data_IF_349480359314
#
_entry.id   IF_349480359314
#
_cell.length_a   1.000
_cell.length_b   1.000
_cell.length_c   1.000
_cell.angle_alpha   90.00
_cell.angle_beta   90.00
_cell.angle_gamma   90.00
#
_symmetry.space_group_name_H-M   'P 1'
#
loop_
_entity.id
_entity.type
_entity.pdbx_description
1 polymer ?
#
# COMPACT_ATOMS: atom_id res chain seq x y z
N UNK A 1 -2.13 -27.60 -3.81
CA UNK A 1 -2.33 -28.35 -4.73
C UNK A 1 -1.64 -27.83 -5.91
N UNK A 2 -0.11 -28.12 -6.67
CA UNK A 2 -0.28 -27.39 -7.73
C UNK A 2 -1.26 -27.90 -9.30
N UNK A 3 -1.93 -27.19 -10.16
CA UNK A 3 -2.15 -27.46 -11.23
C UNK A 3 -1.39 -28.41 -12.68
N UNK A 4 -2.17 -29.72 -12.24
CA UNK A 4 -1.41 -30.62 -13.47
C UNK A 4 -2.61 -30.76 -14.58
N UNK A 5 -2.24 -30.28 -15.67
CA UNK A 5 -2.72 -30.30 -16.96
C UNK A 5 -3.29 -31.64 -16.97
N UNK A 6 -4.90 -31.94 -17.29
CA UNK A 6 -5.33 -33.31 -17.85
C UNK A 6 -5.35 -33.89 -19.28
N UNK A 7 -4.20 -32.80 -19.82
CA UNK A 7 -3.86 -32.74 -21.27
C UNK A 7 -2.68 -33.27 -21.52
N UNK A 8 -1.99 -34.34 -21.93
CA UNK A 8 -0.35 -34.28 -22.68
C UNK A 8 -0.42 -33.61 -24.14
N UNK A 9 -0.01 -32.51 -23.96
CA UNK A 9 -0.30 -31.87 -25.79
C UNK A 9 0.52 -32.64 -26.65
N UNK A 10 1.82 -33.32 -25.80
CA UNK A 10 2.70 -33.68 -27.01
C UNK A 10 2.18 -35.16 -27.15
N UNK A 11 1.33 -36.18 -26.54
CA UNK A 11 0.21 -37.02 -27.20
C UNK A 11 -0.97 -37.36 -27.24
N UNK A 12 -1.21 -35.70 -27.28
CA UNK A 12 -2.88 -35.50 -28.11
C UNK A 12 -2.66 -35.26 -29.58
N UNK A 13 -3.17 -36.52 -30.02
CA UNK A 13 -3.03 -36.33 -31.67
C UNK A 13 -3.61 -35.58 -32.55
N UNK A 14 -5.14 -35.24 -31.80
CA UNK A 14 -6.08 -34.26 -32.66
C UNK A 14 -5.43 -32.68 -32.43
N UNK A 15 -4.54 -32.47 -31.35
CA UNK A 15 -3.69 -31.02 -30.88
C UNK A 15 -2.70 -31.43 -31.64
N UNK A 16 -2.50 -32.33 -31.80
CA UNK A 16 -0.61 -32.53 -32.63
C UNK A 16 -1.24 -32.11 -34.30
N UNK A 17 -2.08 -33.09 -34.66
CA UNK A 17 -2.47 -32.87 -36.60
C UNK A 17 -2.79 -31.29 -36.53
N UNK A 18 -3.93 -30.56 -35.55
CA UNK A 18 -4.50 -29.36 -35.99
C UNK A 18 -2.73 -28.75 -35.98
N UNK A 19 -2.00 -28.69 -34.95
CA UNK A 19 -0.96 -27.90 -34.98
C UNK A 19 -0.32 -28.04 -36.63
N UNK A 20 -0.18 -29.23 -36.76
CA UNK A 20 0.52 -29.65 -38.57
C UNK A 20 -0.03 -29.15 -39.42
N UNK A 21 -1.34 -29.00 -39.77
CA UNK A 21 -2.47 -28.77 -40.34
C UNK A 21 -1.85 -26.79 -40.68
N UNK A 22 -1.74 -25.99 -39.00
CA UNK A 22 -2.06 -24.86 -39.11
C UNK A 22 -0.19 -24.43 -39.82
N UNK A 23 0.28 -25.12 -38.87
CA UNK A 23 2.11 -24.91 -39.84
C UNK A 23 2.54 -24.94 -41.33
N UNK A 24 1.16 -25.75 -41.86
CA UNK A 24 1.45 -25.89 -43.67
C UNK A 24 0.15 -24.63 -44.11
N UNK A 25 -0.37 -23.74 -43.09
CA UNK A 25 -1.16 -22.66 -43.82
C UNK A 25 -2.66 -22.91 -43.72
N UNK A 26 -3.07 -24.25 -43.09
CA UNK A 26 -4.73 -24.47 -43.03
C UNK A 26 -4.94 -23.69 -41.51
N UNK A 27 -5.52 -22.35 -41.17
CA UNK A 27 -5.63 -22.06 -40.07
C UNK A 27 -7.29 -22.05 -40.25
N UNK A 28 -7.25 -21.94 -38.78
CA UNK A 28 -8.83 -22.22 -38.60
C UNK A 28 -9.54 -20.92 -38.46
N UNK A 29 -8.83 -19.66 -38.11
CA UNK A 29 -9.04 -18.35 -38.42
C UNK A 29 -10.45 -17.52 -37.19
N UNK A 30 -11.43 -18.52 -36.68
CA UNK A 30 -12.61 -18.44 -35.48
C UNK A 30 -12.21 -17.88 -34.35
N UNK A 31 -11.27 -16.87 -34.10
CA UNK A 31 -10.57 -16.13 -33.22
C UNK A 31 -10.59 -14.30 -34.00
N UNK A 32 -10.99 -14.83 -35.08
CA UNK A 32 -11.41 -13.12 -35.63
C UNK A 32 -12.84 -12.72 -35.59
N UNK A 33 -13.54 -14.13 -36.06
CA UNK A 33 -14.65 -13.57 -36.16
C UNK A 33 -15.91 -13.73 -34.87
N UNK A 34 -15.25 -13.22 -33.78
CA UNK A 34 -15.78 -13.11 -32.07
C UNK A 34 -16.44 -12.34 -32.14
N UNK A 35 -17.73 -12.77 -31.57
CA UNK A 35 -18.70 -11.23 -31.90
C UNK A 35 -18.26 -10.46 -30.26
N UNK A 36 -18.23 -9.14 -30.75
CA UNK A 36 -17.59 -8.48 -29.21
C UNK A 36 -18.05 -6.95 -29.90
N UNK A 37 -17.97 -6.13 -28.72
CA UNK A 37 -18.14 -4.71 -29.02
C UNK A 37 -16.67 -4.43 -29.49
N UNK A 38 -17.03 -3.47 -30.30
CA UNK A 38 -15.46 -3.38 -31.24
C UNK A 38 -15.57 -1.89 -31.22
N UNK A 39 -14.61 -0.99 -30.28
CA UNK A 39 -14.19 0.08 -29.90
C UNK A 39 -12.75 0.76 -30.52
N UNK A 40 -12.69 1.87 -30.37
CA UNK A 40 -11.65 2.59 -30.93
C UNK A 40 -11.06 4.28 -29.68
N UNK A 41 -10.78 3.76 -28.95
CA UNK A 41 -10.29 4.77 -27.86
C UNK A 41 -8.87 5.50 -27.98
N UNK A 42 -8.97 7.04 -27.38
CA UNK A 42 -8.31 8.16 -28.05
C UNK A 42 -7.82 8.86 -26.70
N UNK A 43 -7.03 9.47 -26.66
CA UNK A 43 -6.23 9.80 -25.40
C UNK A 43 -7.10 11.52 -25.60
N UNK A 44 -7.89 11.22 -24.41
CA UNK A 44 -8.99 12.69 -24.03
C UNK A 44 -7.82 13.59 -23.99
N UNK A 45 -6.79 13.80 -23.02
CA UNK A 45 -5.70 14.90 -23.37
C UNK A 45 -4.38 14.28 -24.23
N UNK A 46 -4.29 14.41 -25.15
CA UNK A 46 -2.65 14.49 -25.63
C UNK A 46 -1.46 14.68 -25.06
N UNK A 47 -1.49 15.42 -24.18
CA UNK A 47 -0.09 15.55 -23.12
C UNK A 47 -0.51 14.48 -21.99
N UNK A 48 -0.84 13.38 -21.59
CA UNK A 48 -1.31 12.81 -20.49
C UNK A 48 -1.30 11.23 -21.53
N UNK A 49 -1.10 11.16 -22.79
CA UNK A 49 -1.58 10.15 -23.77
C UNK A 49 -2.52 9.21 -23.64
N UNK A 50 -2.82 7.86 -23.83
CA UNK A 50 -3.81 7.10 -23.68
C UNK A 50 -3.82 6.47 -22.03
N UNK A 51 -4.50 6.84 -21.17
CA UNK A 51 -4.77 6.44 -19.69
C UNK A 51 -5.70 5.70 -20.15
N UNK A 52 -6.04 4.28 -18.90
CA UNK A 52 -7.15 3.74 -18.37
C UNK A 52 -8.21 4.41 -18.47
N UNK A 53 -8.87 5.81 -18.18
CA UNK A 53 -9.64 6.48 -18.08
C UNK A 53 -10.54 6.69 -19.70
N UNK A 54 -8.91 6.88 -20.55
CA UNK A 54 -9.69 6.54 -21.86
C UNK A 54 -9.89 5.43 -22.71
N UNK A 55 -9.70 4.03 -21.66
CA UNK A 55 -9.91 3.01 -22.16
C UNK A 55 -11.80 2.58 -21.12
N UNK A 56 -11.92 3.44 -20.42
CA UNK A 56 -13.35 3.02 -19.55
C UNK A 56 -14.54 2.73 -20.78
N UNK A 57 -14.89 2.04 -21.66
CA UNK A 57 -15.94 2.00 -22.35
C UNK A 57 -16.02 0.40 -22.85
N UNK A 58 -17.84 0.44 -22.59
CA UNK A 58 -18.49 -0.51 -22.71
C UNK A 58 -18.20 -1.75 -21.92
N UNK A 59 -18.29 -2.61 -22.67
CA UNK A 59 -17.65 -4.08 -22.34
C UNK A 59 -16.35 -4.20 -21.40
N UNK A 60 -15.33 -3.27 -21.98
CA UNK A 60 -13.87 -3.04 -21.45
C UNK A 60 -13.99 -2.33 -20.38
N UNK A 61 -14.41 -1.47 -20.03
CA UNK A 61 -14.88 -0.20 -18.90
C UNK A 61 -14.81 -0.84 -17.70
N UNK A 62 -14.30 -0.31 -16.64
CA UNK A 62 -14.83 -0.22 -15.10
C UNK A 62 -15.95 0.21 -14.57
N UNK A 63 -16.77 1.87 -15.54
CA UNK A 63 -17.71 1.78 -15.17
C UNK A 63 -19.07 1.05 -15.20
N UNK A 64 -19.45 0.32 -16.12
CA UNK A 64 -20.08 -0.76 -16.16
C UNK A 64 -19.84 -1.97 -15.73
N UNK A 65 -18.95 -2.13 -14.89
CA UNK A 65 -18.36 -3.46 -14.21
C UNK A 65 -19.64 -3.64 -13.42
N UNK A 66 -19.71 -5.22 -13.15
CA UNK A 66 -20.93 -5.69 -12.36
C UNK A 66 -20.80 -5.60 -10.61
N UNK A 67 -21.49 -5.36 -10.12
CA UNK A 67 -21.43 -5.71 -8.75
C UNK A 67 -20.57 -6.72 -8.45
N UNK A 68 -20.87 -7.81 -8.42
CA UNK A 68 -20.53 -9.18 -8.23
C UNK A 68 -19.88 -9.80 -9.99
N UNK A 69 -18.83 -10.35 -10.29
CA UNK A 69 -18.68 -10.93 -11.16
C UNK A 69 -18.57 -12.49 -11.10
N UNK A 70 -19.04 -12.34 -12.06
CA UNK A 70 -19.83 -14.53 -12.07
C UNK A 70 -19.21 -15.25 -13.22
N UNK A 71 -19.17 -14.70 -14.01
CA UNK A 71 -18.73 -15.11 -15.40
C UNK A 71 -17.45 -15.18 -15.42
N UNK A 72 -16.68 -14.42 -15.41
CA UNK A 72 -15.01 -14.24 -16.01
C UNK A 72 -14.94 -14.93 -14.46
N UNK A 73 -13.91 -16.19 -14.20
CA UNK A 73 -13.69 -16.66 -13.38
C UNK A 73 -12.14 -17.22 -14.12
N UNK A 74 -11.29 -16.94 -14.76
CA UNK A 74 -10.33 -17.15 -15.99
C UNK A 74 -9.32 -15.68 -15.94
N UNK A 75 -8.05 -16.60 -16.50
CA UNK A 75 -7.11 -15.12 -16.55
C UNK A 75 -7.84 -14.32 -18.21
N UNK A 76 -8.97 -14.85 -19.02
CA UNK A 76 -9.57 -13.82 -19.89
C UNK A 76 -9.39 -12.60 -19.40
N UNK A 77 -9.19 -11.67 -20.08
CA UNK A 77 -9.09 -9.63 -19.68
C UNK A 77 -10.18 -9.21 -19.95
N UNK A 78 -10.43 -8.64 -18.58
CA UNK A 78 -12.24 -8.03 -19.11
C UNK A 78 -12.58 -7.49 -20.37
N UNK A 79 -14.04 -7.84 -20.84
CA UNK A 79 -14.13 -7.59 -21.84
C UNK A 79 -13.84 -8.39 -23.52
N UNK A 80 -12.87 -9.49 -23.05
CA UNK A 80 -12.37 -10.60 -24.52
C UNK A 80 -13.62 -11.82 -24.35
N UNK A 81 -13.75 -12.30 -25.11
CA UNK A 81 -14.60 -13.08 -25.53
C UNK A 81 -14.24 -14.87 -25.33
N UNK A 82 -14.83 -15.24 -24.29
CA UNK A 82 -14.66 -16.42 -23.37
C UNK A 82 -15.16 -18.09 -23.44
N UNK A 83 -14.38 -18.59 -24.35
CA UNK A 83 -14.61 -20.09 -24.51
C UNK A 83 -15.04 -20.88 -24.11
N UNK A 84 -15.82 -21.98 -24.23
CA UNK A 84 -16.07 -23.10 -23.21
C UNK A 84 -14.88 -23.48 -22.50
N UNK A 85 -15.36 -24.15 -21.65
CA UNK A 85 -13.35 -24.92 -20.84
C UNK A 85 -12.85 -24.38 -20.29
N UNK A 86 -13.00 -22.88 -20.02
CA UNK A 86 -12.15 -22.30 -19.44
C UNK A 86 -11.79 -22.81 -17.65
N UNK A 87 -10.28 -22.49 -17.04
CA UNK A 87 -10.07 -23.04 -16.09
C UNK A 87 -10.79 -21.88 -14.78
N UNK A 88 -11.42 -22.69 -13.78
CA UNK A 88 -11.52 -21.97 -12.65
C UNK A 88 -10.66 -21.32 -11.93
N UNK A 89 -9.95 -19.86 -11.55
CA UNK A 89 -9.28 -19.54 -10.74
C UNK A 89 -9.49 -19.50 -9.27
N UNK A 90 -10.65 -20.07 -9.27
CA UNK A 90 -10.98 -19.42 -7.98
C UNK A 90 -10.35 -18.40 -7.01
N UNK A 91 -11.09 -17.43 -7.74
CA UNK A 91 -10.71 -16.12 -6.42
C UNK A 91 -11.36 -15.69 -6.10
N UNK A 92 -10.95 -15.81 -5.26
CA UNK A 92 -11.71 -15.35 -3.00
C UNK A 92 -12.15 -14.42 -3.18
N UNK A 93 -11.88 -12.95 -4.18
CA UNK A 93 -12.50 -11.61 -4.18
C UNK A 93 -13.55 -11.42 -5.27
N UNK A 94 -14.71 -11.37 -5.46
CA UNK A 94 -15.17 -10.97 -6.58
C UNK A 94 -15.90 -9.83 -6.83
N UNK A 95 -16.16 -9.33 -5.83
CA UNK A 95 -17.19 -8.20 -5.71
C UNK A 95 -16.48 -6.67 -5.19
N UNK A 96 -16.92 -6.17 -6.29
CA UNK A 96 -16.55 -4.29 -6.52
C UNK A 96 -16.49 -3.71 -5.39
N UNK A 97 -17.94 -3.65 -4.47
CA UNK A 97 -17.91 -3.22 -3.34
C UNK A 97 -17.23 -3.71 -2.39
N UNK A 98 -16.15 -4.43 -2.03
CA UNK A 98 -15.14 -4.95 -1.39
C UNK A 98 -14.12 -4.32 -1.45
N UNK A 99 -13.19 -4.19 -3.60
CA UNK A 99 -12.40 -3.91 -3.53
C UNK A 99 -11.76 -2.80 -3.92
N UNK A 100 -12.86 -2.24 -4.40
CA UNK A 100 -12.65 -0.68 -5.35
C UNK A 100 -12.27 0.70 -4.76
N UNK A 101 -11.97 1.13 -5.62
CA UNK A 101 -11.50 2.53 -5.07
C UNK A 101 -12.02 3.95 -6.55
N UNK A 102 -12.66 5.15 -5.50
CA UNK A 102 -12.72 6.04 -6.52
C UNK A 102 -11.06 6.43 -6.98
N UNK A 103 -11.57 6.64 -8.38
CA UNK A 103 -10.09 7.09 -9.11
C UNK A 103 -8.46 6.09 -9.09
N UNK A 104 -8.96 5.21 -8.61
CA UNK A 104 -7.93 3.77 -8.93
C UNK A 104 -7.35 4.10 -10.14
N UNK A 105 -7.52 3.91 -11.09
CA UNK A 105 -6.86 4.48 -12.41
C UNK A 105 -5.79 5.43 -12.32
N UNK A 106 -6.35 6.56 -11.83
CA UNK A 106 -5.89 7.69 -11.74
C UNK A 106 -4.83 7.57 -10.78
N UNK A 107 -4.44 7.00 -10.00
CA UNK A 107 -3.55 6.61 -8.83
C UNK A 107 -2.27 5.84 -9.18
N UNK A 108 -2.63 4.72 -10.33
CA UNK A 108 -2.01 3.94 -10.97
C UNK A 108 -1.30 4.54 -12.29
N UNK A 109 -1.53 5.45 -12.67
CA UNK A 109 -0.88 6.46 -13.54
C UNK A 109 -0.19 7.28 -13.37
N UNK A 110 -0.38 8.29 -12.15
CA UNK A 110 0.50 8.89 -11.39
C UNK A 110 1.96 7.97 -10.76
N UNK A 111 1.72 6.97 -10.73
CA UNK A 111 2.57 5.99 -9.60
C UNK A 111 3.80 5.51 -11.04
N UNK A 112 3.26 5.48 -12.38
CA UNK A 112 4.09 5.29 -13.46
C UNK A 112 4.84 6.59 -13.97
N UNK A 113 4.33 7.74 -13.52
CA UNK A 113 5.07 8.80 -13.69
C UNK A 113 6.32 9.36 -13.22
N UNK A 114 5.79 8.87 -11.79
CA UNK A 114 6.15 9.80 -10.69
C UNK A 114 7.84 8.52 -10.05
N UNK A 115 8.05 8.04 -10.84
CA UNK A 115 9.19 7.22 -10.61
C UNK A 115 10.62 7.50 -10.27
N UNK A 116 11.27 6.80 -9.32
CA UNK A 116 12.88 7.62 -8.76
C UNK A 116 13.58 6.16 -8.74
N UNK A 117 14.53 6.27 -8.45
CA UNK A 117 15.79 5.01 -7.75
C UNK A 117 16.28 5.16 -6.73
N UNK A 118 16.51 4.70 -5.56
CA UNK A 118 17.12 4.11 -4.87
C UNK A 118 18.63 4.39 -4.76
N UNK A 119 18.91 4.20 -6.03
CA UNK A 119 20.72 4.18 -6.09
C UNK A 119 20.84 4.71 -6.83
N UNK A 120 20.21 5.98 -7.50
CA UNK A 120 20.86 7.32 -8.27
C UNK A 120 20.03 8.38 -7.99
N UNK A 121 19.03 8.04 -7.00
CA UNK A 121 18.61 9.83 -7.25
C UNK A 121 18.69 9.65 -5.60
N UNK A 122 19.21 9.42 -4.65
CA UNK A 122 19.52 9.90 -3.01
C UNK A 122 21.37 9.88 -3.55
N UNK A 123 21.96 11.30 -2.95
CA UNK A 123 23.17 11.57 -2.74
C UNK A 123 24.20 10.92 -1.74
N UNK A 124 24.39 9.38 -2.10
CA UNK A 124 24.64 8.49 -1.53
C UNK A 124 26.56 8.87 -1.08
N UNK A 125 27.03 9.44 -1.99
CA UNK A 125 28.31 10.16 -1.77
C UNK A 125 28.41 11.54 -0.88
N UNK A 126 27.35 12.00 -0.24
CA UNK A 126 27.04 13.04 0.37
C UNK A 126 26.76 12.40 1.82
N UNK A 127 26.06 11.64 1.96
CA UNK A 127 25.70 10.79 3.06
C UNK A 127 26.74 10.18 3.86
N UNK A 128 27.55 9.76 2.90
CA UNK A 128 28.72 8.57 3.17
C UNK A 128 29.84 9.76 3.64
N UNK A 129 30.06 10.99 3.24
CA UNK A 129 30.68 12.22 3.77
C UNK A 129 30.90 12.51 5.23
N UNK A 130 29.47 12.16 5.84
CA UNK A 130 29.05 12.56 7.16
C UNK A 130 29.28 11.71 7.94
N UNK A 131 30.25 12.21 9.33
CA UNK A 131 30.04 10.97 10.33
C UNK A 131 29.13 11.98 11.47
N UNK A 132 28.24 11.00 11.66
CA UNK A 132 27.46 11.24 13.01
C UNK A 132 27.81 11.11 14.03
N UNK A 133 27.25 11.95 15.44
CA UNK A 133 27.73 12.04 16.86
C UNK A 133 27.06 10.40 17.08
N UNK A 134 27.60 9.41 17.56
CA UNK A 134 27.41 8.06 18.15
C UNK A 134 25.72 7.76 18.44
N UNK A 135 25.53 8.48 19.52
CA UNK A 135 24.02 8.59 19.98
C UNK A 135 22.89 8.83 18.55
N UNK A 136 23.40 9.87 17.70
CA UNK A 136 22.69 9.98 16.58
C UNK A 136 22.45 9.18 15.69
N UNK A 137 23.70 8.43 15.24
CA UNK A 137 23.95 7.38 14.49
C UNK A 137 23.28 6.51 14.62
N UNK A 138 23.32 5.81 15.58
CA UNK A 138 22.52 4.55 16.83
C UNK A 138 21.00 4.63 16.33
N UNK A 139 21.03 5.89 17.04
CA UNK A 139 18.97 6.46 17.18
C UNK A 139 18.18 6.36 15.42
N UNK A 140 19.27 7.28 14.86
CA UNK A 140 18.97 7.10 13.34
C UNK A 140 19.01 5.66 12.42
N UNK A 141 19.92 4.86 12.83
CA UNK A 141 20.35 3.56 12.42
C UNK A 141 18.83 2.68 13.20
N UNK A 142 18.28 2.60 14.60
CA UNK A 142 17.09 2.29 14.98
C UNK A 142 15.91 2.67 14.04
N UNK A 143 15.94 4.13 13.76
CA UNK A 143 14.99 4.16 13.24
C UNK A 143 14.46 3.44 11.81
N UNK A 144 15.70 4.05 10.83
CA UNK A 144 15.38 3.33 9.36
C UNK A 144 15.39 1.63 9.73
N UNK A 145 16.02 0.93 10.78
CA UNK A 145 15.50 -0.50 10.82
C UNK A 145 14.38 -0.95 11.23
N UNK A 146 13.16 0.21 12.32
CA UNK A 146 12.54 -0.01 12.53
C UNK A 146 11.73 0.10 10.69
N UNK A 147 11.60 1.50 10.25
CA UNK A 147 10.82 1.52 9.15
C UNK A 147 11.41 0.42 7.97
N UNK A 148 12.35 -0.25 7.69
CA UNK A 148 12.80 -1.22 6.82
C UNK A 148 11.63 -1.93 7.28
N UNK A 149 11.61 -2.63 8.54
CA UNK A 149 10.09 -3.74 8.96
C UNK A 149 8.84 -3.54 8.58
N UNK A 150 8.48 -1.82 8.53
CA UNK A 150 6.76 -1.47 8.18
C UNK A 150 6.90 -1.45 6.42
N UNK A 151 8.04 -0.98 5.63
CA UNK A 151 7.92 -1.10 4.12
C UNK A 151 7.61 -2.60 3.82
N UNK A 152 8.12 -3.96 4.72
CA UNK A 152 8.16 -4.94 4.03
C UNK A 152 6.94 -5.71 4.36
N UNK A 153 6.12 -5.27 5.59
CA UNK A 153 4.50 -5.21 5.18
C UNK A 153 3.93 -4.77 4.88
N UNK A 154 4.19 -3.52 3.79
CA UNK A 154 3.45 -2.34 3.48
C UNK A 154 3.60 -3.17 1.78
N UNK A 155 4.99 -3.93 1.90
CA UNK A 155 4.48 -4.53 0.62
C UNK A 155 3.91 -6.06 0.48
N UNK A 156 3.97 -6.79 1.31
CA UNK A 156 3.23 -8.05 1.66
C UNK A 156 1.92 -8.31 1.67
N UNK A 157 1.08 -7.21 2.28
CA UNK A 157 -0.25 -7.19 2.95
C UNK A 157 -0.77 -7.10 1.54
N UNK A 158 -0.70 -6.24 0.43
CA UNK A 158 -1.45 -5.98 -0.83
C UNK A 158 -1.18 -7.02 -1.55
N UNK A 159 0.35 -7.42 -1.63
CA UNK A 159 0.67 -8.30 -2.32
C UNK A 159 -0.02 -9.55 -2.58
N UNK A 160 -0.30 -10.20 -0.89
CA UNK A 160 -1.04 -11.11 -0.72
C UNK A 160 -2.34 -11.38 -1.47
N UNK A 161 -2.83 -10.47 -1.62
CA UNK A 161 -4.54 -10.11 -2.26
C UNK A 161 -4.38 -10.55 -3.69
N UNK A 162 -3.11 -10.05 -4.18
CA UNK A 162 -3.18 -9.53 -5.67
C UNK A 162 -4.03 -11.05 -6.69
N UNK A 163 -3.07 -11.96 -6.12
CA UNK A 163 -3.34 -13.28 -6.77
C UNK A 163 -4.86 -13.98 -6.60
N UNK A 164 -5.80 -13.07 -4.97
CA UNK A 164 -6.69 -13.76 -5.09
C UNK A 164 -8.12 -12.84 -5.49
N UNK A 165 -7.64 -11.72 -5.93
CA UNK A 165 -8.29 -11.00 -6.53
C UNK A 165 -9.13 -11.69 -8.17
N UNK A 166 -10.56 -10.83 -8.65
CA UNK A 166 -10.79 -11.52 -9.68
C UNK A 166 -9.76 -11.01 -11.03
N UNK A 167 -9.88 -11.58 -12.04
CA UNK A 167 -8.64 -10.71 -13.30
C UNK A 167 -9.45 -9.68 -13.62
N UNK A 168 -10.81 -9.49 -13.42
CA UNK A 168 -11.34 -8.12 -14.05
C UNK A 168 -11.20 -6.77 -13.06
N UNK A 169 -10.72 -7.29 -11.71
CA UNK A 169 -10.06 -5.74 -11.19
C UNK A 169 -8.76 -5.48 -11.57
N UNK A 170 -8.45 -5.44 -12.83
CA UNK A 170 -7.01 -5.40 -13.00
C UNK A 170 -6.43 -3.73 -13.08
N UNK A 171 -7.35 -2.80 -12.28
CA UNK A 171 -7.06 -1.41 -12.30
C UNK A 171 -6.24 -1.64 -10.69
N UNK A 172 -7.18 -2.76 -9.77
CA UNK A 172 -6.59 -2.67 -8.28
C UNK A 172 -5.41 -3.18 -8.43
N UNK A 173 -5.53 -4.51 -8.89
CA UNK A 173 -3.95 -5.11 -9.12
C UNK A 173 -2.85 -4.13 -10.05
N UNK A 174 -3.04 -3.91 -10.95
CA UNK A 174 -2.18 -2.64 -11.23
C UNK A 174 -1.51 -1.65 -9.99
N UNK A 175 -2.21 -0.91 -9.43
CA UNK A 175 -2.26 -0.21 -8.38
C UNK A 175 -1.28 -0.88 -7.28
N UNK A 176 -2.05 -2.09 -6.71
CA UNK A 176 -1.29 -3.01 -5.73
C UNK A 176 0.14 -3.22 -6.87
N UNK A 177 0.30 -3.89 -7.68
CA UNK A 177 1.73 -3.73 -8.04
C UNK A 177 2.33 -2.85 -7.80
N UNK A 178 1.74 -1.57 -8.38
CA UNK A 178 3.37 -0.32 -8.26
C UNK A 178 3.53 -0.08 -6.71
N UNK A 179 2.79 -0.01 -6.02
CA UNK A 179 2.87 -0.12 -4.63
C UNK A 179 3.79 -0.94 -4.04
N UNK A 180 3.53 -2.05 -4.24
CA UNK A 180 5.06 -3.02 -3.84
C UNK A 180 6.12 -3.13 -4.35
N UNK A 181 6.25 -2.26 -5.66
CA UNK A 181 7.11 -1.93 -5.99
C UNK A 181 7.81 -0.41 -5.43
N UNK A 182 7.57 0.10 -4.63
CA UNK A 182 7.13 1.32 -4.11
C UNK A 182 7.77 1.03 -3.12
N UNK A 183 6.92 0.26 -2.66
CA UNK A 183 7.56 -0.02 -0.90
C UNK A 183 8.76 -1.15 -0.77
N UNK A 184 8.91 -2.03 -1.86
CA UNK A 184 10.14 -2.73 -2.47
C UNK A 184 11.30 -1.52 -2.02
N UNK A 185 11.51 -0.52 -2.93
CA UNK A 185 12.18 0.70 -2.68
C UNK A 185 12.45 1.29 -1.79
N UNK A 186 11.35 1.07 -0.55
CA UNK A 186 11.58 1.69 0.08
C UNK A 186 12.33 1.30 1.27
N UNK A 187 12.02 -0.32 1.50
CA UNK A 187 12.98 -0.92 2.26
C UNK A 187 14.27 -1.05 1.89
N UNK A 188 14.34 -1.55 0.74
CA UNK A 188 15.74 -0.70 0.31
C UNK A 188 16.74 0.24 0.46
N UNK A 189 15.53 1.34 0.36
CA UNK A 189 16.16 2.79 0.91
C UNK A 189 16.79 2.84 2.01
N UNK A 190 15.90 2.71 3.00
CA UNK A 190 16.15 2.28 4.69
C UNK A 190 17.11 1.82 5.07
N UNK A 191 16.98 0.29 4.40
CA UNK A 191 18.15 -0.66 4.90
C UNK A 191 19.34 0.30 4.32
N UNK A 192 19.43 0.27 3.32
CA UNK A 192 20.67 1.03 2.49
C UNK A 192 22.20 2.17 3.59
N UNK A 193 20.64 3.20 3.81
CA UNK A 193 20.95 3.92 4.80
C UNK A 193 21.45 3.42 6.14
N UNK A 194 20.44 2.70 6.79
CA UNK A 194 20.95 2.03 7.73
C UNK A 194 22.31 1.50 8.40
N UNK A 195 22.69 0.85 6.68
CA UNK A 195 24.22 -0.05 6.66
C UNK A 195 24.84 0.98 6.40
N UNK A 196 24.55 2.12 5.62
CA UNK A 196 25.92 2.99 5.11
C UNK A 196 25.95 3.83 6.91
N UNK A 197 25.12 4.29 7.79
CA UNK A 197 25.74 4.77 9.10
C UNK A 197 26.90 4.47 9.58
N UNK A 198 27.14 3.12 9.45
CA UNK A 198 28.25 2.89 9.89
C UNK A 198 27.68 1.83 11.22
N UNK A 199 26.74 1.76 11.67
CA UNK A 199 25.83 1.23 12.90
C UNK A 199 25.04 0.09 13.03
N UNK A 200 24.85 -0.08 11.35
CA UNK A 200 24.05 -1.92 10.68
C UNK A 200 22.56 -1.44 10.89
N UNK A 201 21.49 -2.71 11.40
CA UNK A 201 20.38 -2.83 11.73
C UNK A 201 20.71 -2.89 12.80
N UNK A 202 19.78 -2.44 13.60
CA UNK A 202 19.43 -2.13 15.26
C UNK A 202 18.10 -3.16 15.73
N UNK A 203 17.72 -3.16 16.74
CA UNK A 203 16.86 -4.16 17.43
C UNK A 203 15.46 -3.99 16.55
N UNK A 204 14.80 -5.40 16.53
CA UNK A 204 13.22 -5.50 15.72
C UNK A 204 12.85 -5.20 17.58
N UNK A 205 11.15 -4.87 16.97
CA UNK A 205 10.68 -4.59 18.37
C UNK A 205 9.36 -5.75 18.50
N UNK A 206 9.37 -6.82 19.64
CA UNK A 206 8.67 -7.67 19.78
C UNK A 206 6.63 -6.76 19.79
N UNK A 207 6.67 -5.85 20.38
CA UNK A 207 5.26 -5.60 19.91
C UNK A 207 5.00 -4.39 18.95
N UNK A 208 6.10 -4.21 18.16
CA UNK A 208 6.04 -3.54 16.54
C UNK A 208 5.28 -5.22 15.63
N UNK A 209 6.38 -6.18 15.76
CA UNK A 209 5.95 -7.55 15.42
C UNK A 209 4.57 -8.27 15.70
N UNK A 210 4.21 -8.01 16.39
CA UNK A 210 2.73 -8.72 16.62
C UNK A 210 1.60 -7.61 15.58
N UNK A 211 1.99 -5.97 15.90
CA UNK A 211 1.46 -5.33 14.85
C UNK A 211 1.50 -5.41 13.64
N UNK A 212 2.91 -5.88 12.96
CA UNK A 212 2.59 -6.31 11.55
C UNK A 212 2.25 -7.47 11.21
N UNK A 213 2.31 -8.41 12.27
CA UNK A 213 1.44 -9.30 11.55
C UNK A 213 0.05 -9.53 11.80
N UNK A 214 -0.33 -8.59 12.99
CA UNK A 214 -1.84 -8.01 12.78
C UNK A 214 -2.31 -7.79 11.12
N UNK A 215 -1.89 -6.88 10.42
CA UNK A 215 -1.60 -6.11 9.54
C UNK A 215 -1.85 -7.08 8.29
N UNK A 216 -1.10 -8.34 8.39
CA UNK A 216 -0.62 -9.33 7.36
C UNK A 216 -1.78 -10.05 7.88
N UNK A 217 -2.68 -10.69 8.63
CA UNK A 217 -3.81 -11.82 9.16
C UNK A 217 -5.29 -10.98 9.39
N UNK A 218 -5.38 -9.57 8.32
CA UNK A 218 -7.03 -9.14 7.76
C UNK A 218 -7.67 -10.55 7.48
N UNK A 219 -8.73 -10.43 7.19
CA UNK A 219 -9.83 -11.57 7.05
C UNK A 219 -10.22 -11.54 5.67
N UNK A 220 -10.15 -9.46 5.05
CA UNK A 220 -11.02 -9.44 4.17
C UNK A 220 -9.89 -8.47 3.63
N UNK A 221 -10.35 -7.99 2.01
CA UNK A 221 -9.07 -7.04 1.63
C UNK A 221 -9.81 -5.72 2.24
N UNK A 222 -10.80 -5.55 2.20
CA UNK A 222 -11.32 -4.25 2.68
C UNK A 222 -10.97 -4.01 4.06
N UNK A 223 -10.92 -5.02 4.84
CA UNK A 223 -10.25 -4.66 6.18
C UNK A 223 -8.77 -4.61 6.18
N UNK A 224 -8.11 -5.34 5.44
CA UNK A 224 -6.68 -5.42 5.28
C UNK A 224 -6.39 -3.84 4.28
N UNK A 225 -7.08 -3.25 3.57
CA UNK A 225 -7.25 -1.84 3.23
C UNK A 225 -7.33 -0.86 4.31
N UNK A 226 -7.76 -1.02 4.71
CA UNK A 226 -8.21 -0.05 5.81
C UNK A 226 -7.19 -0.38 6.81
N UNK A 227 -6.75 -1.08 7.43
CA UNK A 227 -6.22 -1.34 8.13
C UNK A 227 -4.50 -0.67 7.78
N UNK A 228 -3.83 -0.97 6.72
CA UNK A 228 -3.22 -0.86 6.21
C UNK A 228 -2.67 0.45 5.35
N UNK A 229 -3.49 0.86 4.35
CA UNK A 229 -3.58 2.25 3.64
C UNK A 229 -4.17 3.49 4.27
N UNK A 230 -5.01 3.37 5.55
CA UNK A 230 -5.47 4.58 5.72
C UNK A 230 -5.21 4.80 7.51
N UNK A 231 -5.12 3.73 7.79
CA UNK A 231 -4.58 3.58 9.56
C UNK A 231 -3.20 3.73 9.99
N UNK A 232 -2.46 2.65 8.84
CA UNK A 232 -0.86 2.16 9.14
C UNK A 232 0.07 3.46 8.44
N UNK A 233 -0.32 2.97 7.34
CA UNK A 233 0.33 3.93 6.12
C UNK A 233 -0.25 5.74 6.35
N UNK A 234 -1.51 5.78 6.85
CA UNK A 234 -2.22 7.62 7.23
C UNK A 234 -1.27 7.76 8.52
N UNK A 235 -0.52 6.98 9.17
CA UNK A 235 0.17 7.23 10.45
C UNK A 235 1.92 7.83 10.27
N UNK A 236 1.84 6.60 9.08
CA UNK A 236 3.02 6.34 8.30
C UNK A 236 3.45 7.49 7.46
N UNK A 237 2.56 8.25 7.00
CA UNK A 237 2.96 9.68 6.05
C UNK A 237 3.20 10.34 6.95
N UNK A 238 2.56 10.46 7.99
CA UNK A 238 2.38 11.81 8.82
C UNK A 238 3.80 11.65 9.82
N UNK A 239 4.85 10.09 9.96
CA UNK A 239 5.97 10.30 10.70
C UNK A 239 6.89 10.39 9.77
N UNK A 240 6.91 10.55 8.26
CA UNK A 240 7.92 10.52 7.47
C UNK A 240 8.08 12.02 7.30
N UNK A 241 6.94 12.83 7.38
CA UNK A 241 7.03 14.69 7.26
C UNK A 241 7.93 14.45 8.26
N UNK A 242 7.56 13.90 10.11
CA UNK A 242 8.01 14.33 10.81
C UNK A 242 10.19 14.08 10.70
N UNK A 243 10.46 12.64 10.37
CA UNK A 243 11.12 11.84 9.79
C UNK A 243 12.17 12.81 8.98
N UNK A 244 11.43 13.41 8.31
CA UNK A 244 12.61 14.40 7.60
C UNK A 244 12.83 15.53 8.04
N UNK A 245 11.52 16.29 9.23
CA UNK A 245 12.03 17.23 9.93
C UNK A 245 13.76 16.88 11.10
N UNK A 246 13.38 15.58 11.49
CA UNK A 246 14.33 15.11 12.45
C UNK A 246 15.63 14.85 11.82
N UNK A 247 15.67 15.00 10.69
CA UNK A 247 16.81 13.96 9.73
C UNK A 247 17.98 14.49 9.85
N UNK A 248 19.30 13.77 9.94
CA UNK A 248 20.83 14.33 10.79
C UNK A 248 21.39 15.25 9.26
N UNK A 249 20.92 14.60 8.06
CA UNK A 249 21.05 15.85 6.90
C UNK A 249 20.64 16.00 5.54
N UNK A 250 21.02 16.52 4.97
CA UNK A 250 19.66 17.39 3.85
C UNK A 250 19.42 15.95 2.61
N UNK A 251 20.70 14.79 2.64
CA UNK A 251 20.35 13.77 1.93
C UNK A 251 19.50 12.96 2.55
N UNK A 252 19.42 13.32 3.98
CA UNK A 252 18.07 11.81 4.59
C UNK A 252 16.96 12.84 4.41
N UNK A 253 16.91 13.81 4.38
CA UNK A 253 15.21 15.14 4.38
C UNK A 253 15.36 14.85 2.79
N UNK A 254 15.50 14.51 1.44
CA UNK A 254 15.49 14.51 0.06
C UNK A 254 15.22 12.76 0.20
N UNK A 255 15.67 11.37 0.98
CA UNK A 255 15.21 10.73 1.22
C UNK A 255 13.53 10.17 1.84
N UNK A 256 13.18 11.22 2.51
CA UNK A 256 12.17 11.07 3.62
C UNK A 256 10.94 11.91 2.12
N UNK A 257 11.60 12.92 1.79
CA UNK A 257 11.07 13.44 0.47
C UNK A 257 10.46 12.38 -0.57
N UNK A 258 10.61 11.59 -1.24
CA UNK A 258 10.69 10.69 -2.21
C UNK A 258 10.30 9.74 -1.71
N UNK A 259 10.02 9.09 -0.89
CA UNK A 259 9.17 8.56 0.04
C UNK A 259 7.77 8.34 0.37
N UNK A 260 7.34 9.86 1.20
CA UNK A 260 6.52 10.81 0.94
C UNK A 260 5.41 10.93 0.18
N UNK A 261 6.22 11.21 -1.37
CA UNK A 261 5.56 11.25 -2.78
C UNK A 261 4.76 10.09 -2.94
N UNK A 262 5.64 8.51 -2.46
CA UNK A 262 4.84 7.54 -3.00
C UNK A 262 3.95 7.29 -1.95
N UNK A 263 3.72 7.20 -0.61
CA UNK A 263 2.71 7.06 0.57
C UNK A 263 1.83 8.15 0.48
N UNK A 264 1.94 9.51 -0.30
CA UNK A 264 0.96 10.11 -0.37
C UNK A 264 -0.13 9.53 -1.60
N UNK A 265 0.11 9.06 -2.17
CA UNK A 265 -0.57 7.96 -3.23
C UNK A 265 -1.16 6.63 -2.44
N UNK A 266 -0.39 5.87 -1.89
CA UNK A 266 -1.29 4.94 -1.16
C UNK A 266 -2.32 5.53 0.05
N UNK A 267 -2.05 6.04 0.47
CA UNK A 267 -2.82 6.63 1.45
C UNK A 267 -4.50 7.25 0.72
N UNK A 268 -4.48 8.32 -0.42
CA UNK A 268 -4.74 8.64 -1.22
C UNK A 268 -5.76 7.39 -1.59
N UNK A 269 -5.62 6.77 -2.12
CA UNK A 269 -6.25 5.09 -2.63
C UNK A 269 -6.96 4.37 -1.41
N UNK A 270 -6.22 4.27 -0.50
CA UNK A 270 -7.37 4.34 1.27
C UNK A 270 -8.21 5.02 1.67
N UNK A 271 -8.00 6.26 1.10
CA UNK A 271 -8.94 6.94 1.80
C UNK A 271 -10.08 6.82 0.63
N UNK A 272 -9.99 6.94 -0.83
CA UNK A 272 -10.84 6.75 -1.53
C UNK A 272 -11.66 4.96 -1.59
N UNK A 273 -10.72 4.11 -1.24
CA UNK A 273 -11.05 2.99 -1.19
C UNK A 273 -12.63 2.77 -0.02
N UNK A 274 -11.96 3.65 1.28
CA UNK A 274 -12.83 3.80 2.45
C UNK A 274 -14.09 3.98 2.60
N UNK A 275 -14.06 5.20 1.19
CA UNK A 275 -15.47 6.35 1.13
C UNK A 275 -15.89 4.75 0.28
N UNK A 276 -15.62 4.41 -0.46
CA UNK A 276 -16.06 3.66 -1.86
C UNK A 276 -16.84 2.03 -0.99
N UNK A 277 -16.01 1.33 -0.15
CA UNK A 277 -16.44 0.70 0.91
C UNK A 277 -17.91 0.76 1.58
N UNK A 278 -17.86 2.43 2.54
CA UNK A 278 -18.87 2.83 3.37
C UNK A 278 -20.49 3.48 1.93
N UNK A 279 -19.97 3.71 1.06
CA UNK A 279 -21.13 4.33 -0.08
C UNK A 279 -22.06 3.23 -1.01
N UNK A 280 -20.94 1.77 -0.89
CA UNK A 280 -21.42 0.67 -1.81
C UNK A 280 -21.78 -0.74 -0.74
N UNK A 281 -21.04 -0.53 0.20
CA UNK A 281 -21.12 -2.11 0.80
C UNK A 281 -21.87 -1.82 2.58
N UNK A 282 -22.14 -0.57 2.50
CA UNK A 282 -22.53 -0.35 3.90
C UNK A 282 -22.79 -1.08 5.19
N UNK A 283 -23.26 -2.79 5.35
CA UNK A 283 -23.68 -3.27 6.24
C UNK A 283 -22.12 -3.48 6.50
N UNK A 284 -21.03 -3.24 5.79
CA UNK A 284 -19.64 -3.26 6.54
C UNK A 284 -19.56 -2.70 7.78
N UNK A 285 -20.04 -1.41 7.69
CA UNK A 285 -19.61 -0.38 8.48
C UNK A 285 -19.41 -0.59 9.88
N UNK A 286 -20.32 -1.27 10.99
CA UNK A 286 -19.93 -2.00 12.32
C UNK A 286 -18.87 -2.90 12.05
N UNK A 287 -18.35 -3.93 11.42
CA UNK A 287 -17.32 -4.99 10.82
C UNK A 287 -15.85 -3.82 10.81
N UNK A 288 -16.43 -2.45 10.14
CA UNK A 288 -14.90 -1.41 10.09
C UNK A 288 -15.07 -0.73 11.36
N UNK A 289 -15.84 -0.50 12.10
CA UNK A 289 -15.86 -0.17 13.37
C UNK A 289 -15.15 -1.03 14.35
N UNK A 290 -15.13 -2.45 14.46
CA UNK A 290 -14.66 -3.42 15.17
C UNK A 290 -13.09 -3.89 14.89
N UNK A 291 -12.70 -3.37 13.88
CA UNK A 291 -11.85 -4.07 12.89
C UNK A 291 -10.64 -2.59 13.51
N UNK A 292 -11.13 -1.53 13.49
CA UNK A 292 -10.60 -0.40 13.27
C UNK A 292 -10.11 -0.24 15.46
N UNK A 293 -11.16 -0.92 16.40
CA UNK A 293 -10.65 -1.20 17.83
C UNK A 293 -9.60 -1.46 18.00
N UNK A 294 -9.59 -3.11 16.83
CA UNK A 294 -8.31 -3.91 17.44
C UNK A 294 -6.92 -3.16 16.45
N UNK A 295 -7.44 -2.37 15.08
CA UNK A 295 -5.77 -1.57 14.92
C UNK A 295 -5.49 -0.82 15.35
N UNK A 296 -6.10 0.30 15.96
CA UNK A 296 -5.48 1.25 16.52
C UNK A 296 -4.98 0.81 17.89
N UNK A 297 -5.60 -0.18 18.88
CA UNK A 297 -4.85 -0.69 19.92
C UNK A 297 -3.63 -1.64 19.57
N UNK A 298 -3.00 -1.93 18.33
CA UNK A 298 -2.12 -2.39 18.31
C UNK A 298 -0.87 -1.27 17.68
N UNK A 299 -1.51 -0.28 16.72
CA UNK A 299 -0.55 1.18 16.38
C UNK A 299 -0.15 1.48 17.65
N UNK A 300 -1.05 1.93 18.48
CA UNK A 300 -0.73 2.13 19.75
C UNK A 300 0.48 1.32 20.37
N UNK A 301 0.07 0.00 20.47
CA UNK A 301 0.94 -0.77 21.34
C UNK A 301 2.43 -0.63 20.57
N UNK A 302 2.58 -0.65 18.96
CA UNK A 302 3.64 -0.62 18.26
C UNK A 302 4.10 0.62 17.95
N UNK A 303 3.67 1.57 18.15
CA UNK A 303 4.50 3.30 18.27
C UNK A 303 4.87 3.74 19.48
N UNK A 304 4.28 2.72 20.33
CA UNK A 304 4.88 3.23 22.14
C UNK A 304 5.82 2.53 22.47
N UNK A 305 5.91 1.18 21.52
CA UNK A 305 7.59 0.55 21.95
C UNK A 305 9.07 1.11 21.93
N UNK A 306 9.88 1.01 23.20
CA UNK A 306 10.68 1.64 23.65
C UNK A 306 12.24 1.43 21.92
N UNK A 307 11.79 0.41 21.09
CA UNK A 307 12.73 0.15 19.90
C UNK A 307 12.33 1.59 18.96
N UNK A 308 10.82 2.55 18.97
CA UNK A 308 10.54 3.02 18.26
C UNK A 308 10.40 4.43 18.62
N UNK A 309 9.92 4.18 19.85
CA UNK A 309 9.72 5.61 20.80
C UNK A 309 11.13 6.05 21.11
N UNK A 310 12.34 5.67 21.70
CA UNK A 310 13.53 6.52 22.29
C UNK A 310 14.14 7.11 20.87
N UNK A 311 14.15 6.58 19.55
CA UNK A 311 14.94 6.56 18.63
C UNK A 311 14.46 8.42 18.11
N UNK A 312 12.79 8.53 18.34
CA UNK A 312 12.58 9.54 18.16
C UNK A 312 12.58 10.37 18.79
N UNK A 313 12.70 10.35 20.48
CA UNK A 313 13.02 11.03 21.36
C UNK A 313 14.39 11.67 21.15
N UNK A 314 15.11 10.72 20.89
CA UNK A 314 16.44 11.14 20.64
C UNK A 314 17.04 12.45 19.61
N UNK A 315 16.48 12.16 18.46
CA UNK A 315 16.73 12.86 17.30
C UNK A 315 15.69 13.72 17.35
N UNK A 316 15.18 14.01 17.80
CA UNK A 316 14.20 15.63 17.82
C UNK A 316 14.83 16.60 18.89
N UNK A 317 15.50 15.25 19.99
CA UNK A 317 16.32 16.45 20.97
C UNK A 317 18.06 16.48 20.86
N UNK A 318 18.30 15.95 19.74
CA UNK A 318 19.33 16.06 19.08
C UNK A 318 20.85 15.43 20.39
N UNK A 319 20.50 14.67 20.91
CA UNK A 319 21.25 14.02 21.61
C UNK A 319 20.77 13.04 22.89
N UNK A 320 21.54 12.32 23.90
CA UNK A 320 21.15 11.92 25.03
C UNK A 320 21.17 13.22 26.62
N UNK A 321 22.23 14.28 26.38
CA UNK A 321 21.59 15.20 27.31
C UNK A 321 20.41 15.10 28.27
N UNK A 322 19.88 15.51 29.40
CA UNK A 322 19.06 15.67 30.02
C UNK A 322 18.09 16.34 29.15
N UNK A 323 18.88 17.70 28.93
CA UNK A 323 17.95 18.67 28.09
C UNK A 323 17.68 18.48 26.76
N UNK A 324 18.50 17.84 26.10
CA UNK A 324 18.47 17.39 24.99
C UNK A 324 17.03 16.82 25.01
N UNK A 325 16.82 15.63 25.55
CA UNK A 325 15.91 14.34 26.26
C UNK A 325 14.81 14.84 26.55
N UNK A 326 14.52 15.61 27.30
CA UNK A 326 13.69 17.08 27.96
C UNK A 326 12.68 17.57 26.40
N UNK A 327 13.66 18.35 25.94
CA UNK A 327 13.55 18.67 24.63
C UNK A 327 12.85 17.82 23.41
N UNK A 328 13.29 16.51 23.45
CA UNK A 328 13.20 15.31 22.54
C UNK A 328 11.41 14.85 22.83
N UNK A 329 11.17 14.74 24.44
CA UNK A 329 9.95 13.98 24.36
C UNK A 329 9.20 15.22 24.68
N UNK A 330 9.23 16.73 24.36
CA UNK A 330 8.12 17.45 24.12
C UNK A 330 8.14 18.12 22.54
N UNK A 331 9.22 17.46 21.76
CA UNK A 331 8.32 17.63 20.05
C UNK A 331 7.59 16.39 20.08
N UNK A 332 8.46 14.98 20.21
CA UNK A 332 7.78 13.68 20.13
C UNK A 332 6.66 13.89 20.61
N UNK A 333 6.17 14.28 21.66
CA UNK A 333 4.60 14.27 21.71
C UNK A 333 4.02 15.18 21.10
N UNK A 334 4.42 16.19 20.70
CA UNK A 334 3.92 16.96 19.99
C UNK A 334 3.29 16.57 18.18
N UNK A 335 4.23 15.80 17.71
CA UNK A 335 3.54 14.93 17.04
C UNK A 335 3.06 13.86 17.08
N UNK A 336 3.15 12.92 18.06
CA UNK A 336 1.79 12.26 18.51
C UNK A 336 0.78 12.42 18.53
N UNK A 337 0.47 13.67 18.86
CA UNK A 337 -0.93 14.34 18.88
C UNK A 337 -1.14 14.68 17.57
N UNK A 338 -0.22 15.94 17.17
CA UNK A 338 -0.51 15.80 15.71
C UNK A 338 -1.07 14.61 14.39
N UNK A 339 0.16 13.05 14.62
CA UNK A 339 -0.55 12.34 13.94
C UNK A 339 -1.66 11.37 14.34
N UNK A 340 -2.06 11.71 15.89
CA UNK A 340 -3.74 11.19 15.68
C UNK A 340 -4.80 11.90 15.63
N UNK A 341 -4.60 13.26 15.72
CA UNK A 341 -5.68 14.27 15.06
C UNK A 341 -5.92 13.91 13.55
N UNK A 342 -4.85 14.23 12.77
CA UNK A 342 -4.63 13.82 11.53
C UNK A 342 -5.33 12.57 10.91
N UNK A 343 -4.95 11.53 11.74
CA UNK A 343 -6.00 10.42 11.72
C UNK A 343 -7.17 10.21 11.39
N UNK A 344 -7.94 11.43 12.44
CA UNK A 344 -9.21 10.84 12.93
C UNK A 344 -9.91 12.17 12.06
N UNK A 345 -8.95 13.08 11.47
CA UNK A 345 -9.25 14.13 10.70
C UNK A 345 -9.69 13.27 9.06
N UNK A 346 -9.24 11.79 8.93
CA UNK A 346 -8.95 11.71 7.30
C UNK A 346 -10.11 10.36 7.70
N UNK A 347 -10.58 9.93 8.62
CA UNK A 347 -11.75 9.01 8.84
C UNK A 347 -13.09 9.68 8.59
N UNK A 348 -13.12 11.08 8.90
CA UNK A 348 -14.22 11.83 9.04
C UNK A 348 -14.34 12.20 7.75
N UNK A 349 -13.66 12.38 7.27
CA UNK A 349 -13.32 12.56 5.56
C UNK A 349 -13.68 11.65 4.61
N UNK A 350 -13.59 10.67 5.17
CA UNK A 350 -13.59 9.07 4.41
C UNK A 350 -15.55 8.67 4.49
N UNK A 351 -16.18 9.72 5.65
CA UNK A 351 -17.66 9.07 6.25
C UNK A 351 -17.63 8.71 7.19
N UNK A 352 -16.76 8.88 8.23
CA UNK A 352 -16.94 8.03 9.69
C UNK A 352 -16.17 9.10 10.90
N UNK A 353 -17.07 10.20 10.79
CA UNK A 353 -16.95 11.17 11.81
C UNK A 353 -17.28 10.83 12.89
N UNK A 354 -18.05 9.72 13.52
CA UNK A 354 -18.27 9.40 14.81
C UNK A 354 -17.49 8.44 15.48
N UNK A 355 -16.27 8.03 14.51
CA UNK A 355 -14.93 7.25 14.72
C UNK A 355 -14.25 7.85 16.05
N UNK A 356 -14.06 9.37 15.94
CA UNK A 356 -13.64 9.54 17.03
C UNK A 356 -13.93 9.65 18.48
N UNK A 357 -15.50 9.34 18.82
CA UNK A 357 -16.04 9.48 19.73
C UNK A 357 -16.44 8.11 20.67
N UNK A 358 -16.11 7.06 19.36
CA UNK A 358 -15.68 5.76 19.71
C UNK A 358 -14.45 5.26 20.22
N UNK A 359 -13.84 5.78 19.57
CA UNK A 359 -12.22 5.49 20.07
C UNK A 359 -11.60 5.12 21.41
N UNK A 360 -11.25 4.57 21.75
CA UNK A 360 -10.58 3.93 22.99
C UNK A 360 -8.85 5.08 23.19
N UNK A 361 -8.28 5.19 21.59
CA UNK A 361 -7.11 5.88 21.77
C UNK A 361 -7.31 7.39 21.71
N UNK A 362 -8.53 7.70 20.99
CA UNK A 362 -8.90 9.20 20.98
C UNK A 362 -9.44 9.52 22.60
N UNK A 363 -9.88 8.93 23.77
CA UNK A 363 -10.68 9.26 24.93
C UNK A 363 -8.76 9.29 25.47
N UNK A 364 -7.76 8.67 25.61
CA UNK A 364 -6.39 8.49 25.98
C UNK A 364 -5.64 10.00 25.62
N UNK A 365 -6.00 10.42 24.47
CA UNK A 365 -5.67 11.33 24.33
C UNK A 365 -6.12 12.70 24.83
N UNK A 366 -7.52 13.22 24.92
CA UNK A 366 -8.05 13.84 25.75
C UNK A 366 -7.54 13.33 27.37
N UNK A 367 -7.81 12.66 27.84
CA UNK A 367 -7.29 12.60 29.30
C UNK A 367 -6.00 13.10 29.39
N UNK A 368 -4.87 12.93 28.41
CA UNK A 368 -3.20 12.97 28.65
C UNK A 368 -3.23 14.89 27.62
N UNK A 369 -4.09 15.24 26.86
CA UNK A 369 -4.25 16.97 26.66
C UNK A 369 -4.96 17.58 28.02
N UNK A 370 -5.30 17.04 28.80
CA UNK A 370 -6.01 17.80 29.83
C UNK A 370 -4.84 17.89 31.29
N UNK A 371 -4.09 17.06 30.66
CA UNK A 371 -2.92 16.46 32.14
C UNK A 371 -1.80 17.28 31.75
N UNK A 372 -1.26 17.40 30.67
CA UNK A 372 -0.02 18.27 30.14
C UNK A 372 -0.22 20.08 30.72
N UNK A 373 1.23 20.71 31.16
CA UNK A 373 1.27 21.44 31.57
C UNK A 373 0.93 22.59 30.21
N UNK A 374 0.26 23.48 30.38
CA UNK A 374 0.03 24.71 28.86
C UNK A 374 1.29 25.10 28.78
#
# INVERSE_FOLDING_TARGET
MSYLSTIDFTEDQAFVDRFQRTMRGDLELSWMDVPRERVACRPENARRGLTFRDLDVGAYGFTEMPELIRENRSFAPRGAAMPEGLPDLQAEVSRKSEVWAYNIEGYYEEAMTRQWNATTDIPWAELQSVDLPEDIGKAYAQLLTFLTEVEMIATDVPAKWMGRLNADFFEVKNFIATQAMDEARHAEIFRKRALSTGWGLMRASAQNEFNLKFLRDADSFAEASLALHLQAEGMVLTLFRFSEYISPTEGDKKLFRLVMQDEARHVGYGMQHLKWVLDHFPERREAIHHHLDEAENFVFGGGYATEVLEPFIILSGKGLKKENIAEGVRITNAFQLKQTDEYFERLAKCGLPERRERSRLWKMVEMRKQTMPA
#
